data_IF_794687198822
#
_entry.id   IF_794687198822
#
_cell.length_a   1.000
_cell.length_b   1.000
_cell.length_c   1.000
_cell.angle_alpha   90.00
_cell.angle_beta   90.00
_cell.angle_gamma   90.00
#
_symmetry.space_group_name_H-M   'P 1'
#
loop_
_entity.id
_entity.type
_entity.pdbx_description
1 polymer ?
#
# COMPACT_ATOMS: atom_id res chain seq x y z
N UNK A 1 76.49 -14.87 -21.36
CA UNK A 1 76.80 -14.57 -20.44
C UNK A 1 76.07 -14.59 -18.97
N UNK A 2 76.28 -15.60 -18.41
CA UNK A 2 77.18 -16.26 -17.47
C UNK A 2 77.06 -15.63 -15.80
N UNK A 3 75.93 -15.66 -14.82
CA UNK A 3 76.80 -16.53 -14.08
C UNK A 3 76.27 -16.72 -12.87
N UNK A 4 75.38 -17.67 -12.29
CA UNK A 4 76.02 -18.40 -10.76
C UNK A 4 76.27 -17.76 -9.86
N UNK A 5 75.30 -18.81 -8.95
CA UNK A 5 75.96 -19.70 -7.46
C UNK A 5 75.62 -18.78 -6.30
N UNK A 6 75.26 -19.12 -5.30
CA UNK A 6 75.39 -19.80 -4.52
C UNK A 6 74.25 -20.47 -3.62
N UNK A 7 74.63 -22.06 -2.96
CA UNK A 7 73.50 -22.36 -2.00
C UNK A 7 74.12 -22.34 -0.59
N UNK A 8 73.31 -22.42 0.40
CA UNK A 8 73.68 -23.00 1.90
C UNK A 8 72.60 -23.76 2.55
N UNK A 9 72.95 -24.56 3.08
CA UNK A 9 72.01 -25.52 3.98
C UNK A 9 71.77 -24.59 5.16
N UNK A 10 70.85 -24.90 6.26
CA UNK A 10 70.48 -26.41 7.07
C UNK A 10 69.53 -25.38 8.30
N UNK A 11 69.12 -26.35 8.79
CA UNK A 11 68.35 -26.20 9.93
C UNK A 11 67.00 -26.62 10.38
N UNK A 12 66.74 -28.23 10.22
CA UNK A 12 65.39 -28.77 11.03
C UNK A 12 65.51 -28.45 12.02
N UNK A 13 63.92 -28.19 12.52
CA UNK A 13 63.08 -28.31 14.04
C UNK A 13 62.44 -28.75 14.49
N UNK A 14 61.61 -29.59 14.65
CA UNK A 14 60.22 -30.34 14.76
C UNK A 14 59.75 -29.73 15.84
N UNK A 15 58.47 -28.71 16.06
CA UNK A 15 57.87 -28.47 17.38
C UNK A 15 56.71 -28.82 16.99
N UNK A 16 55.76 -29.65 17.27
CA UNK A 16 54.41 -29.92 17.14
C UNK A 16 53.28 -28.94 17.22
N UNK A 17 52.81 -28.19 16.67
CA UNK A 17 51.00 -27.16 16.52
C UNK A 17 50.15 -27.74 16.52
N UNK A 18 49.56 -27.18 17.87
CA UNK A 18 48.25 -27.76 18.38
C UNK A 18 47.08 -27.14 17.05
N UNK A 19 46.43 -27.39 16.58
CA UNK A 19 44.93 -27.15 16.02
C UNK A 19 44.49 -25.80 16.60
N UNK A 20 44.09 -25.45 15.94
CA UNK A 20 43.09 -24.15 16.91
C UNK A 20 41.75 -24.59 16.43
N UNK A 21 40.94 -24.42 17.94
CA UNK A 21 40.19 -24.85 18.28
C UNK A 21 38.73 -23.66 17.88
N UNK A 22 38.01 -24.07 16.86
CA UNK A 22 36.95 -23.29 16.69
C UNK A 22 36.39 -21.99 17.41
N UNK A 23 36.39 -21.08 17.09
CA UNK A 23 36.20 -19.86 18.10
C UNK A 23 34.54 -20.26 18.15
N UNK A 24 33.68 -19.89 19.35
CA UNK A 24 32.52 -20.13 19.54
C UNK A 24 31.84 -18.99 18.87
N UNK A 25 30.80 -19.16 18.01
CA UNK A 25 30.26 -17.52 17.73
C UNK A 25 29.59 -16.91 19.06
N UNK A 26 30.13 -15.55 18.46
CA UNK A 26 29.54 -14.49 19.87
C UNK A 26 28.38 -14.40 20.08
N UNK A 27 28.41 -14.27 21.39
CA UNK A 27 27.12 -13.31 21.80
C UNK A 27 26.12 -12.74 21.02
N UNK A 28 25.17 -12.92 20.87
CA UNK A 28 23.57 -11.68 20.39
C UNK A 28 23.93 -10.61 20.75
N UNK A 29 24.37 -9.45 20.63
CA UNK A 29 24.58 -8.29 20.98
C UNK A 29 22.84 -8.38 21.19
N UNK A 30 22.35 -7.95 22.47
CA UNK A 30 21.21 -7.10 23.10
C UNK A 30 21.40 -5.65 22.65
N UNK A 31 20.43 -5.22 21.30
CA UNK A 31 20.35 -3.38 21.76
C UNK A 31 19.52 -3.07 23.05
N UNK A 32 20.32 -2.17 23.23
CA UNK A 32 19.21 -1.35 24.71
C UNK A 32 17.98 -1.32 24.67
N UNK A 33 16.97 -1.65 24.91
CA UNK A 33 16.07 -1.11 25.21
C UNK A 33 14.69 -1.18 24.25
N UNK A 34 14.45 -1.58 23.43
CA UNK A 34 13.68 -2.04 22.27
C UNK A 34 12.60 -2.86 22.47
N UNK A 35 11.38 -3.20 22.12
CA UNK A 35 10.25 -4.60 22.06
C UNK A 35 10.93 -5.10 21.06
N UNK A 36 11.23 -6.39 20.81
CA UNK A 36 11.68 -7.28 20.54
C UNK A 36 10.81 -7.01 19.26
N UNK A 37 11.44 -6.10 18.04
CA UNK A 37 10.62 -6.07 16.71
C UNK A 37 10.50 -7.74 15.75
N UNK A 38 9.14 -7.55 15.67
CA UNK A 38 8.71 -8.66 15.17
C UNK A 38 8.90 -9.05 13.80
N UNK A 39 10.00 -10.21 13.81
CA UNK A 39 10.14 -10.18 12.56
C UNK A 39 9.07 -10.33 11.02
N UNK A 40 8.18 -10.43 11.33
CA UNK A 40 6.94 -11.13 10.75
C UNK A 40 6.32 -9.67 10.24
N UNK A 41 6.67 -8.51 10.75
CA UNK A 41 6.26 -6.97 10.45
C UNK A 41 7.38 -6.60 10.01
N UNK A 42 8.44 -7.10 9.89
CA UNK A 42 9.55 -6.60 9.50
C UNK A 42 9.40 -6.84 7.89
N UNK A 43 8.91 -8.19 7.92
CA UNK A 43 9.08 -8.42 6.50
C UNK A 43 7.62 -8.23 5.27
N UNK A 44 6.45 -7.97 6.46
CA UNK A 44 5.45 -7.18 5.52
C UNK A 44 5.86 -5.61 5.53
N UNK A 45 6.57 -5.24 6.18
CA UNK A 45 6.92 -3.72 5.33
C UNK A 45 8.00 -3.55 4.47
N UNK A 46 8.97 -4.59 4.63
CA UNK A 46 9.89 -4.51 3.11
C UNK A 46 9.08 -5.41 2.19
N UNK A 47 8.05 -6.03 1.84
CA UNK A 47 7.80 -6.27 1.10
C UNK A 47 6.36 -5.38 0.65
N UNK A 48 5.63 -4.78 1.64
CA UNK A 48 4.99 -3.52 0.88
C UNK A 48 5.64 -2.57 0.00
N UNK A 49 7.07 -2.39 0.37
CA UNK A 49 8.26 -0.96 0.13
C UNK A 49 8.08 -1.84 -1.88
N UNK A 50 8.48 -3.02 -1.62
CA UNK A 50 8.68 -3.87 -2.75
C UNK A 50 7.88 -4.09 -3.99
N UNK A 51 6.76 -4.89 -3.48
CA UNK A 51 5.55 -4.65 -4.47
C UNK A 51 4.87 -3.07 -4.66
N UNK A 52 5.24 -2.26 -3.86
CA UNK A 52 4.34 -0.70 -4.35
C UNK A 52 5.32 -0.69 -5.69
N UNK A 53 6.67 -0.31 -4.99
CA UNK A 53 7.90 0.03 -6.20
C UNK A 53 7.94 -0.60 -7.54
N UNK A 54 8.38 -1.91 -7.33
CA UNK A 54 8.25 -3.18 -8.51
C UNK A 54 7.47 -4.13 -9.19
N UNK A 55 6.14 -4.11 -7.98
CA UNK A 55 4.82 -4.92 -8.34
C UNK A 55 5.04 -6.21 -7.91
N UNK A 56 4.14 -7.15 -7.96
CA UNK A 56 4.70 -8.04 -6.92
C UNK A 56 4.69 -9.28 -8.01
N UNK A 57 5.14 -9.66 -9.26
CA UNK A 57 4.82 -10.43 -10.09
C UNK A 57 6.72 -10.19 -9.96
N UNK A 58 7.10 -9.18 -9.81
CA UNK A 58 8.62 -8.72 -10.28
C UNK A 58 9.47 -8.87 -9.04
N UNK A 59 8.66 -9.01 -7.69
CA UNK A 59 9.50 -9.07 -6.83
C UNK A 59 9.62 -10.79 -6.04
N UNK A 60 10.76 -11.15 -6.06
CA UNK A 60 11.05 -12.81 -5.28
C UNK A 60 11.11 -12.33 -3.84
N UNK A 61 10.92 -13.57 -3.23
CA UNK A 61 11.12 -13.75 -2.00
C UNK A 61 12.21 -13.50 -1.76
N UNK A 62 13.41 -14.37 -2.19
CA UNK A 62 14.73 -13.72 -1.72
C UNK A 62 14.99 -12.48 -1.87
N UNK A 63 14.23 -11.76 -2.34
CA UNK A 63 14.85 -10.05 -2.38
C UNK A 63 14.51 -9.87 -1.02
N UNK A 64 13.29 -10.28 -0.79
CA UNK A 64 12.01 -9.59 0.66
C UNK A 64 13.22 -9.99 1.72
N UNK A 65 13.61 -11.29 1.67
CA UNK A 65 14.63 -11.84 2.71
C UNK A 65 15.84 -11.17 2.82
N UNK A 66 16.08 -10.61 1.79
CA UNK A 66 17.61 -9.71 1.48
C UNK A 66 17.48 -8.75 2.36
N UNK A 67 16.12 -7.95 1.98
CA UNK A 67 16.09 -6.31 2.44
C UNK A 67 15.70 -6.36 4.02
N UNK A 68 15.68 -7.54 4.85
CA UNK A 68 15.39 -7.97 5.97
C UNK A 68 16.53 -8.57 6.81
N UNK A 69 17.79 -8.69 5.95
CA UNK A 69 19.15 -9.33 6.55
C UNK A 69 18.85 -11.02 7.09
N UNK A 70 17.68 -11.97 6.35
CA UNK A 70 17.39 -12.54 6.86
C UNK A 70 17.87 -13.84 5.92
N UNK A 71 18.12 -15.45 6.63
CA UNK A 71 17.73 -16.35 4.58
C UNK A 71 16.23 -16.48 4.54
N UNK A 72 16.28 -17.21 3.23
CA UNK A 72 15.05 -17.12 2.60
C UNK A 72 14.43 -18.08 3.25
N UNK A 73 15.03 -19.51 3.59
CA UNK A 73 14.36 -20.38 4.32
C UNK A 73 13.67 -20.22 5.90
N UNK A 74 14.50 -18.77 6.12
CA UNK A 74 13.22 -18.28 7.22
C UNK A 74 12.01 -17.12 7.32
N UNK A 75 12.25 -17.06 5.91
CA UNK A 75 11.07 -16.15 5.64
C UNK A 75 9.73 -17.04 5.28
N UNK A 76 10.23 -18.44 5.01
CA UNK A 76 9.27 -19.22 5.12
C UNK A 76 8.60 -20.14 6.27
N UNK A 77 9.08 -19.76 7.26
CA UNK A 77 8.83 -20.11 8.31
C UNK A 77 7.69 -18.79 8.51
N UNK A 78 7.59 -18.03 8.10
CA UNK A 78 6.63 -16.83 8.59
C UNK A 78 5.49 -16.66 7.74
N UNK A 79 5.70 -16.87 6.35
CA UNK A 79 4.80 -16.79 5.25
C UNK A 79 5.21 -18.44 4.58
N UNK A 80 3.80 -19.06 4.40
CA UNK A 80 4.03 -20.25 3.39
C UNK A 80 4.22 -19.57 1.98
N UNK A 81 4.20 -18.32 1.40
CA UNK A 81 4.06 -18.40 0.06
C UNK A 81 4.41 -16.84 -0.12
N UNK A 82 4.52 -16.35 -1.43
CA UNK A 82 4.55 -15.07 -1.71
C UNK A 82 3.11 -13.91 -1.63
N UNK A 83 2.18 -15.15 -2.14
CA UNK A 83 0.52 -14.41 -2.39
C UNK A 83 0.17 -14.13 -0.87
N UNK A 84 0.89 -15.34 0.26
CA UNK A 84 0.10 -15.02 1.69
C UNK A 84 0.77 -13.93 2.18
N UNK A 85 2.30 -13.76 1.86
CA UNK A 85 2.43 -12.07 2.11
C UNK A 85 1.60 -10.94 1.63
N UNK A 86 1.46 -10.92 0.22
CA UNK A 86 0.71 -10.39 -0.39
C UNK A 86 -0.64 -9.75 0.05
N UNK A 87 -1.52 -10.87 0.61
CA UNK A 87 -3.03 -10.69 1.27
C UNK A 87 -2.86 -10.06 2.08
N UNK A 88 -1.73 -10.13 3.40
CA UNK A 88 -2.23 -9.90 4.51
C UNK A 88 -1.44 -8.39 4.26
N UNK A 89 -1.27 -7.56 3.78
CA UNK A 89 -0.96 -6.44 3.30
C UNK A 89 -2.16 -6.34 3.17
N UNK A 90 -3.09 -6.76 1.83
CA UNK A 90 -3.84 -5.76 1.56
C UNK A 90 -5.56 -5.73 2.17
N UNK A 91 -5.03 -7.11 2.53
CA UNK A 91 -6.41 -7.87 3.20
C UNK A 91 -7.59 -6.80 3.98
N UNK A 92 -6.64 -5.95 4.95
CA UNK A 92 -7.08 -5.12 6.10
C UNK A 92 -7.50 -3.96 5.37
N UNK A 93 -6.40 -3.44 4.51
CA UNK A 93 -7.26 -2.22 3.91
C UNK A 93 -8.03 -2.20 2.48
N UNK A 94 -8.55 -3.48 2.13
CA UNK A 94 -9.60 -3.74 1.00
C UNK A 94 -11.24 -4.18 2.03
N UNK A 95 -11.00 -4.88 3.02
CA UNK A 95 -12.12 -5.62 3.95
C UNK A 95 -12.47 -4.11 4.59
N UNK A 96 -11.79 -2.98 5.62
CA UNK A 96 -11.93 -2.29 6.09
C UNK A 96 -12.59 -0.92 4.93
N UNK A 97 -12.37 -0.66 3.35
CA UNK A 97 -12.54 0.13 2.66
C UNK A 97 -14.67 -0.17 2.27
N UNK A 98 -14.61 -2.15 2.13
CA UNK A 98 -15.62 -2.48 2.18
C UNK A 98 -16.84 -1.89 3.16
N UNK A 99 -16.34 -2.67 4.22
CA UNK A 99 -16.96 -1.70 5.72
C UNK A 99 -17.71 -0.44 6.15
N UNK A 100 -16.66 0.20 5.89
CA UNK A 100 -16.61 1.44 5.72
C UNK A 100 -17.51 2.10 4.69
N UNK A 101 -17.56 1.78 3.26
CA UNK A 101 -18.27 2.13 2.68
C UNK A 101 -19.53 1.64 2.57
N UNK A 102 -20.25 0.40 3.28
CA UNK A 102 -21.56 -0.03 3.53
C UNK A 102 -22.34 1.01 4.27
N UNK A 103 -21.12 1.39 5.72
CA UNK A 103 -21.30 2.10 6.61
C UNK A 103 -21.64 3.40 6.16
N UNK A 104 -21.27 4.21 5.62
CA UNK A 104 -21.78 5.32 5.06
C UNK A 104 -22.91 5.63 4.42
N UNK A 105 -22.95 4.36 2.89
CA UNK A 105 -24.26 4.27 2.48
C UNK A 105 -25.54 3.93 3.08
N UNK A 106 -25.12 3.60 4.26
CA UNK A 106 -26.50 3.15 5.20
C UNK A 106 -26.56 4.61 6.31
N UNK A 107 -25.67 5.69 6.11
CA UNK A 107 -26.08 6.99 7.49
C UNK A 107 -27.29 7.28 7.16
N UNK A 108 -28.11 7.91 7.68
CA UNK A 108 -29.39 9.44 7.37
C UNK A 108 -28.71 10.35 7.16
N UNK A 109 -28.16 10.32 5.97
CA UNK A 109 -27.66 11.85 5.57
C UNK A 109 -28.18 11.59 4.16
N UNK A 110 -28.36 13.16 3.61
CA UNK A 110 -29.08 12.87 2.08
C UNK A 110 -27.50 12.52 1.35
N UNK A 111 -27.72 12.27 0.09
CA UNK A 111 -26.98 11.40 -1.46
C UNK A 111 -25.51 12.11 -0.95
N UNK A 112 -25.65 13.04 -1.40
CA UNK A 112 -24.69 14.64 -1.27
C UNK A 112 -23.77 14.64 -0.44
N UNK A 113 -24.32 14.26 1.43
CA UNK A 113 -23.37 14.40 1.94
C UNK A 113 -22.81 12.82 2.48
N UNK A 114 -23.76 11.61 2.11
CA UNK A 114 -23.51 10.53 1.84
C UNK A 114 -21.88 10.56 0.93
N UNK A 115 -22.03 10.99 -0.02
CA UNK A 115 -20.94 11.18 -0.99
C UNK A 115 -19.83 11.92 -0.42
N UNK A 116 -19.87 12.93 0.20
CA UNK A 116 -18.54 13.73 0.75
C UNK A 116 -18.02 13.05 1.78
N UNK A 117 -18.60 12.19 2.58
CA UNK A 117 -18.40 11.71 3.70
C UNK A 117 -17.18 9.95 2.87
N UNK A 118 -17.56 9.56 1.79
CA UNK A 118 -17.05 8.63 1.16
C UNK A 118 -15.73 8.68 0.32
N UNK A 119 -15.91 10.00 -0.22
CA UNK A 119 -14.78 10.96 -0.78
C UNK A 119 -13.32 10.61 0.23
N UNK A 120 -13.81 11.99 1.70
CA UNK A 120 -13.49 12.61 2.60
C UNK A 120 -12.42 10.55 3.07
N UNK A 121 -13.06 9.74 3.52
CA UNK A 121 -12.78 8.48 3.62
C UNK A 121 -11.36 7.89 2.91
N UNK A 122 -12.19 7.66 1.79
CA UNK A 122 -11.06 7.99 0.83
C UNK A 122 -10.30 7.95 0.57
N UNK A 123 -10.30 9.63 0.70
CA UNK A 123 -8.45 10.52 0.44
C UNK A 123 -7.96 10.29 1.83
N UNK A 124 -8.53 10.25 2.68
CA UNK A 124 -7.83 10.09 3.90
C UNK A 124 -7.09 8.50 4.09
N UNK A 125 -7.47 7.55 3.63
CA UNK A 125 -6.70 6.07 3.68
C UNK A 125 -5.45 6.62 2.25
N UNK A 126 -5.61 6.91 1.21
CA UNK A 126 -4.77 7.12 0.43
C UNK A 126 -3.50 7.92 0.71
N UNK A 127 -3.99 9.01 1.47
CA UNK A 127 -2.92 9.60 2.01
C UNK A 127 -2.05 9.07 3.06
N UNK A 128 -3.28 7.90 4.18
CA UNK A 128 -2.13 7.59 5.56
C UNK A 128 -1.45 6.14 5.10
N UNK A 129 -1.90 5.17 3.78
CA UNK A 129 -0.92 3.85 3.61
C UNK A 129 -1.39 3.96 2.13
N UNK A 130 -0.29 4.66 1.31
CA UNK A 130 0.17 4.78 -0.15
C UNK A 130 0.34 3.72 -0.82
N UNK A 131 1.38 3.20 -0.12
CA UNK A 131 2.14 1.81 -0.55
C UNK A 131 1.00 0.43 -0.69
N UNK A 132 0.16 0.67 0.25
CA UNK A 132 -0.51 -0.53 -0.05
C UNK A 132 -1.76 -0.24 -1.01
N UNK A 133 -2.77 0.53 -1.03
CA UNK A 133 -3.72 1.33 -2.08
C UNK A 133 -2.80 1.60 -3.53
N UNK A 134 -1.51 1.86 -3.55
CA UNK A 134 -0.63 1.49 -4.53
C UNK A 134 -0.80 -0.14 -5.47
N UNK A 135 -0.42 -0.61 -4.25
CA UNK A 135 -0.76 -2.60 -4.64
C UNK A 135 -1.86 -2.96 -5.05
N UNK A 136 -3.04 -2.34 -3.87
CA UNK A 136 -4.54 -2.93 -4.33
C UNK A 136 -4.90 -2.04 -5.83
N UNK A 137 -4.30 -0.92 -6.14
CA UNK A 137 -4.83 -0.43 -7.79
C UNK A 137 -3.88 -1.22 -8.62
N UNK A 138 -2.85 -1.43 -8.33
CA UNK A 138 -1.79 -1.94 -9.46
C UNK A 138 -2.17 -3.41 -9.78
N UNK A 139 -2.27 -4.02 -8.75
CA UNK A 139 -2.48 -5.65 -9.04
C UNK A 139 -3.66 -6.41 -9.02
N UNK A 140 -5.04 -5.47 -9.48
CA UNK A 140 -6.09 -5.37 -9.54
C UNK A 140 -6.08 -6.43 -10.42
N UNK A 141 -5.34 -6.42 -11.31
CA UNK A 141 -5.61 -7.68 -12.81
C UNK A 141 -5.28 -9.12 -11.94
N UNK A 142 -4.22 -9.34 -11.38
CA UNK A 142 -3.23 -10.28 -10.77
C UNK A 142 -4.78 -10.77 -9.75
N UNK A 143 -5.05 -10.08 -8.44
CA UNK A 143 -6.33 -10.75 -7.95
C UNK A 143 -7.46 -11.04 -8.63
N UNK A 144 -7.80 -10.46 -9.94
CA UNK A 144 -8.71 -11.08 -10.39
C UNK A 144 -8.77 -12.34 -11.40
N UNK A 145 -7.42 -12.50 -11.51
CA UNK A 145 -6.88 -14.01 -11.94
C UNK A 145 -6.38 -15.54 -10.98
N UNK A 146 -6.32 -15.08 -9.54
CA UNK A 146 -6.26 -15.80 -8.48
C UNK A 146 -7.99 -16.17 -7.53
N UNK A 147 -7.84 -17.59 -7.70
CA UNK A 147 -8.70 -17.86 -6.67
C UNK A 147 -8.50 -17.52 -5.43
N UNK A 148 -7.38 -17.95 -5.50
CA UNK A 148 -6.77 -17.41 -3.53
C UNK A 148 -7.74 -16.00 -3.68
N UNK A 149 -7.77 -14.90 -3.82
CA UNK A 149 -8.01 -13.61 -4.00
C UNK A 149 -9.39 -13.46 -3.98
N UNK A 150 -10.68 -14.59 -4.66
CA UNK A 150 -11.97 -14.44 -4.89
C UNK A 150 -12.46 -13.00 -3.85
N UNK A 151 -12.25 -13.79 -2.83
CA UNK A 151 -13.04 -12.73 -1.22
C UNK A 151 -12.99 -11.08 -1.21
N UNK A 152 -11.41 -11.16 -1.60
CA UNK A 152 -11.08 -9.21 -1.65
C UNK A 152 -11.64 -8.47 -2.92
N UNK A 153 -12.05 -9.60 -3.86
CA UNK A 153 -12.65 -9.12 -5.13
C UNK A 153 -14.03 -8.63 -4.94
N UNK A 154 -15.09 -9.67 -4.18
CA UNK A 154 -15.90 -9.80 -4.15
C UNK A 154 -16.50 -8.29 -3.00
N UNK A 155 -15.69 -8.37 -1.93
CA UNK A 155 -15.45 -7.27 -0.64
C UNK A 155 -15.14 -5.69 -1.42
N UNK A 156 -14.09 -5.70 -2.93
CA UNK A 156 -14.58 -4.62 -3.41
C UNK A 156 -15.05 -4.55 -4.31
N UNK A 157 -15.88 -5.63 -4.76
CA UNK A 157 -17.53 -5.34 -5.38
C UNK A 157 -18.52 -4.35 -4.38
N UNK A 158 -18.63 -5.17 -3.67
CA UNK A 158 -19.37 -4.46 -1.82
C UNK A 158 -19.04 -2.84 -1.80
N UNK A 159 -17.76 -2.58 -1.93
CA UNK A 159 -17.49 -1.32 -2.15
C UNK A 159 -17.96 -0.26 -3.04
N UNK A 160 -17.83 -1.17 -4.22
CA UNK A 160 -18.63 -0.38 -5.98
C UNK A 160 -20.19 -0.12 -5.54
N UNK A 161 -20.61 -1.32 -4.81
CA UNK A 161 -22.00 -1.47 -5.20
C UNK A 161 -22.88 -0.15 -3.73
N UNK A 162 -22.05 0.06 -2.89
CA UNK A 162 -22.27 1.42 -1.42
C UNK A 162 -22.22 2.49 -2.40
N UNK A 163 -21.34 2.75 -3.46
CA UNK A 163 -20.70 3.92 -3.80
C UNK A 163 -22.08 4.28 -5.37
N UNK A 164 -22.55 2.79 -6.06
CA UNK A 164 -23.28 3.00 -6.81
C UNK A 164 -24.92 3.65 -6.13
N UNK A 165 -25.16 3.05 -4.75
CA UNK A 165 -26.36 3.26 -4.08
C UNK A 165 -26.84 4.74 -3.97
N UNK A 166 -25.45 5.48 -3.46
CA UNK A 166 -25.54 6.74 -3.10
C UNK A 166 -25.71 7.67 -4.13
N UNK A 167 -24.80 7.47 -5.59
CA UNK A 167 -25.03 8.33 -6.68
C UNK A 167 -26.18 7.68 -7.10
N UNK A 168 -26.96 6.95 -7.24
CA UNK A 168 -28.29 6.56 -7.53
C UNK A 168 -29.39 6.96 -6.56
N UNK A 169 -28.94 7.30 -5.43
CA UNK A 169 -30.05 7.88 -4.52
C UNK A 169 -29.97 9.43 -4.87
N UNK A 170 -28.50 9.79 -4.89
CA UNK A 170 -28.72 11.98 -5.42
C UNK A 170 -29.38 12.01 -6.38
N UNK A 171 -29.35 10.70 -7.71
CA UNK A 171 -30.47 11.13 -9.04
C UNK A 171 -31.99 11.19 -8.51
N UNK A 172 -32.17 10.25 -7.80
CA UNK A 172 -33.70 9.99 -7.49
C UNK A 172 -34.19 11.16 -6.57
N UNK A 173 -33.56 11.21 -5.23
CA UNK A 173 -33.46 13.17 -4.26
C UNK A 173 -32.98 14.13 -5.43
N UNK A 174 -33.19 13.97 -6.81
CA UNK A 174 -32.44 15.59 -7.65
C UNK A 174 -31.44 16.41 -6.96
N UNK A 175 -30.58 15.96 -6.22
CA UNK A 175 -29.27 16.38 -5.95
C UNK A 175 -28.18 16.31 -6.98
N UNK A 176 -28.42 15.02 -8.05
CA UNK A 176 -27.43 14.67 -8.90
C UNK A 176 -28.14 14.91 -10.58
N UNK A 177 -27.37 15.20 -11.42
CA UNK A 177 -28.07 15.07 -12.82
C UNK A 177 -28.79 14.06 -13.12
N UNK A 178 -29.78 13.95 -13.75
CA UNK A 178 -30.67 13.00 -13.96
C UNK A 178 -30.29 12.21 -14.96
N UNK A 179 -29.34 12.49 -15.94
CA UNK A 179 -28.46 11.45 -17.12
C UNK A 179 -27.03 11.36 -16.39
N UNK A 180 -26.57 11.31 -15.07
CA UNK A 180 -25.51 10.70 -14.70
C UNK A 180 -25.42 9.65 -15.12
N UNK A 181 -24.38 9.28 -15.20
CA UNK A 181 -23.60 7.85 -15.82
C UNK A 181 -22.72 7.41 -14.56
N UNK A 182 -23.76 6.38 -14.03
CA UNK A 182 -23.25 6.36 -12.27
C UNK A 182 -21.70 5.60 -12.68
N UNK A 183 -21.88 3.95 -13.28
CA UNK A 183 -20.43 3.52 -13.58
C UNK A 183 -19.51 4.46 -14.41
N UNK A 184 -19.84 5.32 -14.95
CA UNK A 184 -18.35 5.88 -15.28
C UNK A 184 -18.23 6.89 -14.38
N UNK A 185 -19.21 7.39 -13.50
CA UNK A 185 -18.60 8.56 -12.45
C UNK A 185 -17.68 7.77 -11.48
N UNK A 186 -18.23 6.60 -10.89
CA UNK A 186 -17.31 6.02 -9.85
C UNK A 186 -16.22 5.86 -10.66
N UNK A 187 -16.06 5.42 -11.70
CA UNK A 187 -14.74 4.40 -12.34
C UNK A 187 -13.63 6.11 -12.81
N UNK A 188 -14.69 6.87 -12.57
CA UNK A 188 -13.23 8.50 -12.96
C UNK A 188 -13.36 8.81 -11.79
N UNK A 189 -13.64 8.71 -10.39
CA UNK A 189 -13.92 9.35 -8.94
C UNK A 189 -12.55 8.63 -8.15
N UNK A 190 -12.52 7.14 -8.62
CA UNK A 190 -11.44 6.09 -7.79
C UNK A 190 -10.48 6.59 -8.92
N UNK A 191 -10.52 6.57 -10.30
CA UNK A 191 -8.90 6.86 -11.08
C UNK A 191 -8.52 7.63 -10.25
N UNK A 192 -9.51 9.16 -10.24
CA UNK A 192 -8.79 10.50 -9.87
C UNK A 192 -8.21 10.48 -8.54
N UNK A 193 -8.96 9.85 -7.23
CA UNK A 193 -8.38 9.89 -6.06
C UNK A 193 -7.17 9.08 -6.09
N UNK A 194 -7.14 7.79 -7.11
CA UNK A 194 -5.60 6.62 -6.74
C UNK A 194 -4.84 7.70 -7.46
N UNK A 195 -4.86 8.47 -8.37
CA UNK A 195 -3.65 9.30 -9.23
C UNK A 195 -2.66 9.81 -8.08
N UNK A 196 -3.76 10.72 -7.36
CA UNK A 196 -2.86 11.23 -5.99
C UNK A 196 -2.11 9.91 -5.43
N UNK A 197 -2.01 8.94 -5.32
CA UNK A 197 -0.49 8.29 -4.42
C UNK A 197 0.36 7.94 -5.41
N UNK A 198 0.36 8.39 -6.50
CA UNK A 198 1.80 8.24 -7.39
C UNK A 198 2.23 9.57 -7.26
N UNK A 199 1.44 10.33 -6.71
CA UNK A 199 2.02 11.72 -7.09
C UNK A 199 2.39 12.69 -5.19
N UNK A 200 2.05 11.37 -4.11
CA UNK A 200 2.73 12.03 -2.82
C UNK A 200 3.91 11.57 -2.70
N UNK A 201 4.50 10.96 -3.76
CA UNK A 201 5.66 10.09 -3.16
C UNK A 201 6.71 10.58 -4.01
N UNK A 202 7.55 11.46 -3.78
CA UNK A 202 8.71 11.30 -4.18
C UNK A 202 10.03 11.80 -3.30
N UNK A 203 10.67 11.02 -2.65
CA UNK A 203 11.45 11.62 -1.81
C UNK A 203 12.98 12.55 -2.66
N UNK A 204 12.99 11.92 -3.50
CA UNK A 204 14.53 12.59 -4.27
C UNK A 204 13.77 14.42 -4.73
N UNK A 205 12.73 14.71 -4.52
CA UNK A 205 12.56 16.37 -4.66
C UNK A 205 12.78 16.33 -6.20
N UNK A 206 11.67 15.75 -6.89
CA UNK A 206 11.97 16.17 -8.49
C UNK A 206 10.61 16.63 -8.65
N UNK A 207 10.55 17.53 -9.45
CA UNK A 207 9.75 18.96 -9.77
C UNK A 207 8.43 18.15 -9.92
N UNK A 208 7.86 16.79 -10.01
CA UNK A 208 6.60 16.48 -10.15
C UNK A 208 5.73 16.52 -9.01
N UNK A 209 6.23 16.62 -7.61
CA UNK A 209 5.77 16.53 -6.62
C UNK A 209 5.14 17.95 -5.82
N UNK A 210 4.59 18.47 -6.94
CA UNK A 210 4.02 19.58 -6.22
C UNK A 210 2.51 19.08 -5.71
N UNK A 211 1.49 18.38 -5.29
CA UNK A 211 0.73 18.05 -4.64
C UNK A 211 1.37 17.40 -3.12
N UNK A 212 2.50 16.58 -3.12
CA UNK A 212 2.95 16.42 -1.62
C UNK A 212 2.97 17.93 -0.77
N UNK A 213 2.78 19.42 -1.31
CA UNK A 213 2.74 20.51 -0.45
C UNK A 213 1.24 20.53 -0.24
N UNK A 214 0.45 20.11 -0.86
CA UNK A 214 -0.86 20.33 -0.47
C UNK A 214 -0.71 19.74 0.49
N UNK A 215 -2.06 20.62 1.81
CA UNK A 215 -2.69 19.85 2.93
C UNK A 215 -4.02 18.92 2.65
N UNK A 216 -3.79 17.95 3.28
CA UNK A 216 -5.17 16.89 3.02
C UNK A 216 -6.37 18.01 2.97
N UNK A 217 -6.90 18.82 3.62
CA UNK A 217 -8.06 19.51 3.18
C UNK A 217 -8.16 20.06 2.10
N UNK A 218 -6.64 20.61 1.76
CA UNK A 218 -7.20 21.53 0.23
C UNK A 218 -7.27 20.62 -0.92
N UNK A 219 -6.25 19.09 -0.64
CA UNK A 219 -6.81 18.19 -1.82
C UNK A 219 -8.23 17.51 -1.76
N UNK A 220 -8.82 17.47 -0.69
CA UNK A 220 -10.82 17.30 -0.39
C UNK A 220 -11.22 18.36 -1.04
N UNK A 221 -11.04 20.00 -0.22
CA UNK A 221 -11.70 21.14 -0.97
C UNK A 221 -11.54 20.90 -2.51
N UNK A 222 -10.25 20.65 -3.45
CA UNK A 222 -10.28 20.36 -4.59
C UNK A 222 -11.12 19.39 -5.40
N UNK A 223 -10.92 17.90 -4.80
CA UNK A 223 -11.67 17.15 -5.06
C UNK A 223 -12.97 16.84 -5.35
N UNK A 224 -13.44 17.49 -3.63
CA UNK A 224 -14.97 17.57 -3.66
C UNK A 224 -15.61 18.79 -5.15
N UNK A 225 -14.78 19.50 -5.08
CA UNK A 225 -15.44 20.72 -5.54
C UNK A 225 -15.49 20.46 -7.37
N UNK A 226 -14.10 19.60 -7.58
CA UNK A 226 -14.28 19.01 -9.08
C UNK A 226 -15.38 17.82 -9.43
N UNK A 227 -15.65 17.13 -8.28
CA UNK A 227 -16.80 15.71 -8.35
C UNK A 227 -17.90 16.57 -8.45
N UNK A 228 -18.25 17.37 -7.32
CA UNK A 228 -19.68 17.65 -7.22
C UNK A 228 -20.13 19.01 -8.53
N UNK A 229 -19.36 19.97 -8.97
CA UNK A 229 -19.66 20.90 -9.92
C UNK A 229 -19.93 19.61 -11.49
N UNK A 230 -19.30 18.70 -11.04
CA UNK A 230 -19.34 17.85 -12.53
C UNK A 230 -20.75 16.89 -12.44
N UNK A 231 -21.13 16.79 -10.86
CA UNK A 231 -22.01 15.64 -11.34
C UNK A 231 -23.54 16.50 -10.58
N UNK A 232 -23.73 17.63 -9.71
CA UNK A 232 -24.80 17.96 -9.18
C UNK A 232 -26.10 18.16 -10.37
N UNK A 233 -27.33 18.60 -9.81
CA UNK A 233 -28.42 18.96 -11.10
C UNK A 233 -28.15 21.05 -11.26
N UNK A 234 -28.28 21.09 -12.17
CA UNK A 234 -27.77 22.29 -12.94
C UNK A 234 -28.74 23.55 -11.53
N UNK A 235 -29.45 23.25 -10.67
CA UNK A 235 -29.86 23.80 -9.90
C UNK A 235 -29.47 23.54 -8.78
N UNK A 236 -28.37 23.05 -8.30
CA UNK A 236 -27.55 22.89 -7.45
C UNK A 236 -26.18 23.50 -7.48
N UNK A 237 -25.66 23.38 -8.73
CA UNK A 237 -24.36 23.88 -9.05
C UNK A 237 -23.69 25.32 -8.68
N UNK A 238 -24.02 25.92 -7.55
CA UNK A 238 -23.49 27.03 -7.07
C UNK A 238 -23.73 26.49 -5.36
N UNK A 239 -24.10 25.36 -4.85
CA UNK A 239 -24.80 25.32 -3.62
C UNK A 239 -22.92 24.92 -2.63
N UNK A 240 -23.04 25.71 -1.13
CA UNK A 240 -21.56 24.60 -0.61
C UNK A 240 -21.63 23.63 -0.65
N UNK A 241 -20.70 22.97 -0.25
CA UNK A 241 -19.86 21.75 -0.04
C UNK A 241 -20.42 21.04 1.27
N UNK A 242 -21.27 20.51 1.33
CA UNK A 242 -21.36 19.75 2.88
C UNK A 242 -20.30 19.25 3.85
N UNK A 243 -20.03 19.46 4.68
CA UNK A 243 -19.46 19.12 5.84
C UNK A 243 -20.19 18.15 7.07
N UNK A 244 -20.26 16.75 6.72
CA UNK A 244 -21.20 15.31 7.62
C UNK A 244 -19.71 15.95 8.54
N UNK A 245 -20.05 15.70 9.67
CA UNK A 245 -19.80 15.16 10.82
C UNK A 245 -20.09 13.70 11.21
N UNK A 246 -18.90 12.60 10.93
CA UNK A 246 -19.11 10.94 10.50
C UNK A 246 -17.57 10.53 11.62
N UNK A 247 -18.41 9.10 12.23
CA UNK A 247 -17.70 8.61 13.17
C UNK A 247 -17.50 7.04 12.49
N UNK A 248 -16.45 6.34 12.63
CA UNK A 248 -16.57 4.96 11.68
C UNK A 248 -15.99 4.09 12.11
#
# INVERSE_FOLDING_TARGET
>A
MATRQTVLRTGKNDTAGTKPKPARRGARAKAPGGQPVDRRELILTAATRRFAEFGFEATTVRQIADDVSILSGSLYHHFATKEEILEEIVRDAILTSRDDSQKIAALPLDAEQRLVAMVMVELNRLTSSQEVYAIVFNERKFFRRSAYFNYLVQAKKASYDAWSEILSDGVKEGLFHPELDIYLTISTVFRMLNAGADWYKNEDGSEIDAIAHYSLDRLLDFYLGYVLRAIRAPERAGAPIPRPAIEL
#
